data_IF_326201044044
#
_entry.id   IF_326201044044
#
_cell.length_a   1.000
_cell.length_b   1.000
_cell.length_c   1.000
_cell.angle_alpha   90.00
_cell.angle_beta   90.00
_cell.angle_gamma   90.00
#
_symmetry.space_group_name_H-M   'P 1'
#
loop_
_entity.id
_entity.type
_entity.pdbx_description
1 polymer ?
#
# COMPACT_ATOMS: atom_id res chain seq x y z
N UNK A 1 2.01 -2.43 -3.04
CA UNK A 1 1.50 -2.76 -4.32
C UNK A 1 -0.38 -2.57 -4.45
N UNK A 2 -0.26 -3.51 -3.16
CA UNK A 2 -1.84 -4.19 -2.82
C UNK A 2 -2.80 -3.02 -2.37
N UNK A 3 -2.52 -1.95 -2.09
CA UNK A 3 -2.72 -0.94 -0.65
C UNK A 3 -4.64 -0.44 -1.21
N UNK A 4 -4.47 -0.46 -2.73
CA UNK A 4 -5.80 -0.30 -3.10
C UNK A 4 -6.92 -1.35 -3.37
N UNK A 5 -6.74 -2.73 -3.33
CA UNK A 5 -7.01 -3.26 -3.70
C UNK A 5 -8.24 -3.63 -2.37
N UNK A 6 -7.59 -3.36 -1.04
CA UNK A 6 -8.69 -3.29 0.41
C UNK A 6 -8.74 -2.27 0.19
N UNK A 7 -8.18 -1.30 0.45
CA UNK A 7 -8.92 0.58 0.65
C UNK A 7 -10.15 1.05 -0.08
N UNK A 8 -9.78 0.60 -1.42
CA UNK A 8 -11.35 1.32 -2.09
C UNK A 8 -12.71 0.45 -2.33
N UNK A 9 -12.49 -1.15 -2.18
CA UNK A 9 -13.28 -1.84 -1.78
C UNK A 9 -14.54 -1.26 -0.33
N UNK A 10 -13.43 -1.41 0.62
CA UNK A 10 -13.76 -1.24 1.69
C UNK A 10 -14.80 0.42 2.29
N UNK A 11 -13.72 1.40 1.61
CA UNK A 11 -14.39 2.70 2.41
C UNK A 11 -15.58 3.05 0.60
N UNK A 12 -15.37 2.71 -0.65
CA UNK A 12 -16.23 3.03 -1.45
C UNK A 12 -17.51 1.75 -1.14
N UNK A 13 -17.46 1.11 -0.51
CA UNK A 13 -18.48 0.00 -0.17
C UNK A 13 -19.56 0.59 1.01
N UNK A 14 -18.46 1.37 2.40
CA UNK A 14 -19.34 2.26 3.14
C UNK A 14 -19.90 2.84 2.57
N UNK A 15 -19.90 3.66 1.40
CA UNK A 15 -20.57 5.17 1.11
C UNK A 15 -21.48 4.24 0.28
N UNK A 16 -21.41 3.28 -0.86
CA UNK A 16 -22.77 2.67 -1.14
C UNK A 16 -23.64 2.48 0.15
N UNK A 17 -23.38 2.37 0.97
CA UNK A 17 -23.64 1.46 1.86
C UNK A 17 -24.71 2.23 3.12
N UNK A 18 -24.52 3.70 2.93
CA UNK A 18 -24.60 4.64 4.07
C UNK A 18 -23.79 4.45 5.33
N UNK A 19 -22.78 3.82 5.22
CA UNK A 19 -22.07 3.54 6.84
C UNK A 19 -20.96 4.71 6.59
N UNK A 20 -21.49 5.94 7.38
CA UNK A 20 -21.33 7.30 7.38
C UNK A 20 -19.69 7.33 7.99
N UNK A 21 -19.90 6.64 8.96
CA UNK A 21 -18.25 6.34 10.00
C UNK A 21 -17.56 6.00 9.22
N UNK A 22 -17.48 4.92 8.99
CA UNK A 22 -16.58 4.24 8.01
C UNK A 22 -16.09 4.94 6.69
N UNK A 23 -16.94 5.57 5.89
CA UNK A 23 -16.81 6.67 5.49
C UNK A 23 -15.71 7.75 5.34
N UNK A 24 -16.21 8.41 6.48
CA UNK A 24 -15.57 9.31 7.03
C UNK A 24 -14.06 8.82 7.29
N UNK A 25 -13.60 7.75 8.12
CA UNK A 25 -12.48 7.48 8.37
C UNK A 25 -11.93 7.28 6.97
N UNK A 26 -12.26 6.85 6.15
CA UNK A 26 -11.65 6.80 4.75
C UNK A 26 -11.25 7.94 4.03
N UNK A 27 -11.98 9.17 4.42
CA UNK A 27 -11.57 10.40 3.82
C UNK A 27 -10.51 10.76 4.64
N UNK A 28 -10.60 10.76 6.16
CA UNK A 28 -9.38 11.07 7.08
C UNK A 28 -8.40 10.32 6.89
N UNK A 29 -8.15 9.22 6.21
CA UNK A 29 -6.80 8.51 6.16
C UNK A 29 -5.91 8.77 4.83
N UNK A 30 -6.78 9.36 3.88
CA UNK A 30 -6.23 9.13 2.80
C UNK A 30 -5.40 9.61 2.66
N UNK A 31 -4.89 11.06 3.10
CA UNK A 31 -3.97 11.85 3.46
C UNK A 31 -2.48 11.05 3.89
N UNK A 32 -3.03 10.01 4.92
CA UNK A 32 -2.06 9.08 5.91
C UNK A 32 -1.37 8.25 4.20
N UNK A 33 -1.80 7.52 3.45
CA UNK A 33 -2.15 6.49 2.77
C UNK A 33 -1.06 6.89 1.64
N UNK A 34 -1.48 8.58 1.38
CA UNK A 34 -0.50 8.86 0.43
C UNK A 34 0.83 8.89 0.82
N UNK A 35 1.11 9.28 1.75
CA UNK A 35 2.71 9.15 2.41
C UNK A 35 3.09 7.67 2.84
N UNK A 36 2.34 6.75 2.99
CA UNK A 36 2.64 5.48 3.13
C UNK A 36 2.85 5.12 1.59
N UNK A 37 2.57 5.37 0.85
CA UNK A 37 2.73 4.41 -0.64
C UNK A 37 4.23 5.23 -1.29
N UNK A 38 4.21 6.63 -0.83
CA UNK A 38 5.54 7.17 -1.60
C UNK A 38 6.85 6.42 -0.84
N UNK A 39 6.51 6.32 0.56
CA UNK A 39 7.19 5.79 1.54
C UNK A 39 7.99 4.04 0.84
N UNK A 40 6.71 3.36 0.43
CA UNK A 40 7.00 2.32 -0.05
C UNK A 40 7.41 2.22 -1.18
N UNK A 41 7.41 3.25 -2.24
CA UNK A 41 8.08 2.93 -3.61
C UNK A 41 9.90 3.70 -3.09
N UNK A 42 9.94 4.74 -2.20
CA UNK A 42 11.45 5.38 -2.04
C UNK A 42 11.87 4.01 -1.03
N UNK A 43 11.46 2.76 -0.16
CA UNK A 43 12.21 2.40 0.30
C UNK A 43 12.65 1.23 -0.70
N UNK A 44 11.71 0.93 -1.82
CA UNK A 44 12.11 -0.06 -2.53
C UNK A 44 13.34 0.28 -3.80
N UNK A 45 13.13 1.70 -4.10
CA UNK A 45 14.19 2.02 -4.71
C UNK A 45 15.59 2.20 -3.86
N UNK A 46 15.50 3.07 -2.90
CA UNK A 46 16.63 2.68 -2.14
C UNK A 46 17.02 1.72 -1.76
N UNK A 47 17.00 0.52 -1.38
CA UNK A 47 17.15 -0.95 -0.97
C UNK A 47 18.21 -1.17 -2.44
N UNK A 48 17.37 -1.11 -3.61
CA UNK A 48 17.79 -1.61 -5.10
C UNK A 48 19.14 -0.81 -5.39
N UNK A 49 19.10 0.62 -5.30
CA UNK A 49 20.26 1.25 -5.59
C UNK A 49 21.84 1.34 -4.71
N UNK A 50 21.42 0.61 -3.54
CA UNK A 50 22.56 0.21 -2.55
C UNK A 50 23.86 -0.31 -3.03
N UNK A 51 23.06 -1.44 -3.20
CA UNK A 51 24.09 -2.69 -3.86
C UNK A 51 23.59 -3.89 -5.19
N UNK A 52 24.24 -4.43 -5.68
CA UNK A 52 23.34 -5.26 -6.96
C UNK A 52 22.99 -6.63 -5.45
N UNK A 53 23.72 -6.85 -5.05
CA UNK A 53 23.87 -8.31 -4.25
C UNK A 53 21.83 -8.22 -3.84
N UNK A 54 21.55 -6.97 -3.58
CA UNK A 54 20.34 -7.09 -2.93
C UNK A 54 18.92 -6.82 -3.68
N UNK A 55 19.25 -6.85 -5.20
CA UNK A 55 18.51 -7.32 -6.18
C UNK A 55 18.24 -8.48 -5.90
N UNK A 56 18.58 -9.80 -5.70
CA UNK A 56 18.12 -11.31 -5.64
C UNK A 56 17.37 -11.49 -4.45
N UNK A 57 18.13 -10.69 -3.76
CA UNK A 57 17.02 -10.40 -1.47
C UNK A 57 15.72 -9.91 -1.95
N UNK A 58 15.88 -8.63 -2.19
CA UNK A 58 14.54 -7.88 -2.80
C UNK A 58 13.49 -8.54 -3.45
N UNK A 59 13.94 -9.22 -4.47
CA UNK A 59 12.83 -10.03 -5.47
C UNK A 59 12.56 -11.61 -4.67
N UNK A 60 13.42 -11.83 -3.91
CA UNK A 60 12.24 -13.33 -3.22
C UNK A 60 11.62 -12.72 -1.88
N UNK A 61 12.08 -11.41 -1.92
CA UNK A 61 11.15 -10.51 -0.60
C UNK A 61 9.69 -10.56 -1.81
N UNK A 62 9.53 -9.81 -2.59
CA UNK A 62 8.18 -9.34 -3.27
C UNK A 62 7.61 -10.96 -3.90
N UNK A 63 7.95 -11.81 -4.11
CA UNK A 63 7.60 -13.06 -4.54
C UNK A 63 7.02 -13.69 -3.38
N UNK A 64 7.58 -13.70 -2.42
CA UNK A 64 7.14 -14.24 -0.94
C UNK A 64 5.55 -13.22 -0.93
N UNK A 65 5.88 -12.12 -0.26
CA UNK A 65 4.85 -11.09 0.19
C UNK A 65 4.00 -10.98 -0.83
N UNK A 66 4.02 -10.97 -2.42
CA UNK A 66 2.96 -10.98 -3.09
C UNK A 66 2.07 -12.12 -2.92
N UNK A 67 2.27 -13.39 -2.83
CA UNK A 67 1.62 -14.17 -2.56
C UNK A 67 0.81 -14.65 -1.43
N UNK A 68 1.33 -14.33 -0.43
CA UNK A 68 0.73 -13.99 1.48
C UNK A 68 -0.32 -13.19 1.11
#
# INVERSE_FOLDING_TARGET
>A
VLTNLLFVPFMSGASFNGDLPTMTFGFSAQSDESRHMTLGLEAIKFLLEQDEANVPIVQAWIDKWFWR
#
